data_IF_710849445987
#
_entry.id   IF_710849445987
#
_cell.length_a   1.000
_cell.length_b   1.000
_cell.length_c   1.000
_cell.angle_alpha   90.00
_cell.angle_beta   90.00
_cell.angle_gamma   90.00
#
_symmetry.space_group_name_H-M   'P 1'
#
loop_
_entity.id
_entity.type
_entity.pdbx_description
1 polymer ?
#
# COMPACT_ATOMS: atom_id res chain seq x y z
N UNK A 1 16.48 -2.80 43.17
CA UNK A 1 16.07 -3.32 42.29
C UNK A 1 15.44 -4.95 42.54
N UNK A 2 13.93 -5.17 42.33
CA UNK A 2 12.88 -6.20 42.91
C UNK A 2 13.38 -7.12 42.23
N UNK A 3 12.62 -8.32 42.34
CA UNK A 3 12.87 -9.72 42.56
C UNK A 3 12.71 -9.84 41.09
N UNK A 4 11.81 -9.23 40.26
CA UNK A 4 11.30 -9.84 39.05
C UNK A 4 12.25 -9.12 37.91
N UNK A 5 13.59 -7.82 38.56
CA UNK A 5 13.98 -6.99 37.60
C UNK A 5 15.69 -8.51 37.46
N UNK A 6 15.50 -9.33 38.70
CA UNK A 6 17.23 -9.81 38.78
C UNK A 6 16.33 -11.06 37.41
N UNK A 7 14.89 -11.55 37.66
CA UNK A 7 14.41 -12.72 36.87
C UNK A 7 14.65 -12.38 35.04
N UNK A 8 14.42 -10.86 34.92
CA UNK A 8 14.70 -10.31 33.53
C UNK A 8 16.02 -10.33 33.10
N UNK A 9 16.78 -10.24 33.68
CA UNK A 9 18.01 -10.20 33.42
C UNK A 9 19.09 -11.67 33.21
N UNK A 10 18.31 -12.81 33.99
CA UNK A 10 18.99 -13.74 34.25
C UNK A 10 18.15 -14.43 32.42
N UNK A 11 16.88 -14.02 32.01
CA UNK A 11 15.96 -14.93 31.07
C UNK A 11 17.03 -13.81 29.64
N UNK A 12 17.70 -12.73 30.07
CA UNK A 12 18.37 -11.99 28.85
C UNK A 12 19.71 -12.75 28.62
N UNK A 13 20.43 -12.84 30.20
CA UNK A 13 21.79 -13.58 30.00
C UNK A 13 21.59 -15.18 29.30
N UNK A 14 20.52 -15.75 29.66
CA UNK A 14 20.39 -16.81 29.39
C UNK A 14 19.95 -17.11 27.54
N UNK A 15 19.48 -15.35 26.97
CA UNK A 15 18.77 -15.62 25.38
C UNK A 15 20.67 -15.53 24.82
N UNK A 16 20.87 -14.55 25.44
CA UNK A 16 22.46 -14.38 24.94
C UNK A 16 23.62 -15.25 25.01
N UNK A 17 23.37 -16.12 25.81
CA UNK A 17 24.24 -17.47 26.03
C UNK A 17 23.38 -18.73 25.27
N UNK A 18 22.48 -18.29 24.35
CA UNK A 18 21.50 -19.19 23.21
C UNK A 18 21.23 -20.52 24.62
N UNK A 19 20.91 -20.25 25.69
CA UNK A 19 20.46 -21.03 26.62
C UNK A 19 18.91 -21.28 26.57
N UNK A 20 18.05 -21.57 25.75
CA UNK A 20 16.51 -21.71 26.22
C UNK A 20 15.80 -22.12 27.28
N UNK A 21 16.52 -23.23 27.46
CA UNK A 21 16.23 -23.92 28.71
C UNK A 21 16.29 -23.44 30.09
N UNK A 22 17.29 -22.47 30.43
CA UNK A 22 17.29 -21.82 31.15
C UNK A 22 16.23 -20.13 31.49
N UNK A 23 16.42 -19.88 29.86
CA UNK A 23 15.28 -18.54 29.99
C UNK A 23 13.67 -19.27 30.81
N UNK A 24 13.14 -20.58 29.88
CA UNK A 24 12.10 -21.16 30.16
C UNK A 24 11.73 -21.42 31.66
N UNK A 25 12.69 -21.68 32.03
CA UNK A 25 12.23 -22.17 33.84
C UNK A 25 11.59 -21.06 34.30
N UNK A 26 11.80 -19.31 34.21
CA UNK A 26 11.08 -18.24 34.52
C UNK A 26 9.51 -18.20 34.01
N UNK A 27 9.12 -19.33 32.83
CA UNK A 27 7.55 -18.86 31.70
C UNK A 27 7.05 -19.88 32.40
N UNK A 28 5.98 -19.37 33.02
CA UNK A 28 4.55 -19.72 33.84
C UNK A 28 3.99 -20.32 32.19
N UNK A 29 3.12 -21.58 32.91
CA UNK A 29 2.60 -22.45 31.66
C UNK A 29 1.48 -22.12 30.53
N UNK A 30 0.73 -20.87 31.66
CA UNK A 30 -0.29 -20.11 30.76
C UNK A 30 0.35 -19.01 30.49
N UNK A 31 1.55 -18.11 30.28
CA UNK A 31 2.15 -17.22 29.60
C UNK A 31 1.34 -16.66 28.82
N UNK A 32 1.42 -15.24 28.90
CA UNK A 32 0.82 -14.79 27.34
C UNK A 32 1.88 -13.90 27.02
N UNK A 33 2.62 -14.12 25.76
CA UNK A 33 3.63 -13.47 24.88
C UNK A 33 3.87 -12.99 23.91
N UNK A 34 3.51 -11.20 23.83
CA UNK A 34 3.24 -10.52 22.75
C UNK A 34 4.38 -9.50 21.94
N UNK A 35 5.04 -10.15 21.15
CA UNK A 35 6.03 -9.76 20.32
C UNK A 35 5.09 -9.08 19.00
N UNK A 36 5.78 -7.91 19.29
CA UNK A 36 4.41 -7.18 18.12
C UNK A 36 5.35 -6.94 16.64
N UNK A 37 6.51 -8.09 16.78
CA UNK A 37 6.98 -8.31 14.50
C UNK A 37 5.86 -9.42 14.49
N UNK A 38 5.37 -10.49 15.29
CA UNK A 38 4.54 -11.20 14.63
C UNK A 38 2.96 -10.47 14.98
N UNK A 39 1.88 -11.21 13.81
CA UNK A 39 1.09 -11.03 14.63
C UNK A 39 0.08 -11.91 15.04
N UNK A 40 0.18 -12.85 15.91
CA UNK A 40 0.22 -13.55 16.60
C UNK A 40 0.46 -13.92 18.14
N UNK A 41 -0.39 -14.08 19.09
CA UNK A 41 0.56 -14.04 20.55
C UNK A 41 0.77 -15.74 20.84
N UNK A 42 1.92 -15.77 21.90
CA UNK A 42 2.33 -16.67 22.03
C UNK A 42 1.66 -17.21 23.12
N UNK A 43 1.23 -18.29 23.27
CA UNK A 43 0.24 -18.88 24.54
C UNK A 43 0.98 -19.87 25.34
N UNK A 44 1.13 -19.89 25.90
CA UNK A 44 1.75 -20.97 26.92
C UNK A 44 3.69 -21.51 26.95
N UNK A 45 3.93 -21.92 27.58
CA UNK A 45 5.39 -22.02 28.24
C UNK A 45 5.93 -22.56 26.69
N UNK A 46 5.51 -23.70 25.79
CA UNK A 46 5.65 -24.35 24.97
C UNK A 46 6.12 -23.35 23.45
N UNK A 47 4.83 -22.35 23.43
CA UNK A 47 5.09 -21.60 22.18
C UNK A 47 6.09 -20.60 23.09
N UNK A 48 6.24 -20.31 23.90
CA UNK A 48 7.35 -18.98 24.18
C UNK A 48 8.31 -20.03 24.19
N UNK A 49 8.55 -21.33 24.51
CA UNK A 49 10.25 -21.86 23.95
C UNK A 49 10.49 -21.84 22.83
N UNK A 50 9.37 -22.08 21.96
CA UNK A 50 9.40 -22.06 20.73
C UNK A 50 10.51 -21.06 19.97
N UNK A 51 9.47 -19.73 20.37
CA UNK A 51 9.66 -18.49 20.32
C UNK A 51 11.41 -18.25 20.40
N UNK A 52 11.53 -18.39 21.82
CA UNK A 52 13.06 -18.76 21.92
C UNK A 52 13.92 -19.11 21.25
N UNK A 53 13.87 -20.75 20.93
CA UNK A 53 14.37 -21.14 20.36
C UNK A 53 14.95 -20.37 18.93
N UNK A 54 13.41 -20.59 17.94
CA UNK A 54 13.72 -19.76 16.56
C UNK A 54 14.72 -18.57 16.62
N UNK A 55 14.31 -17.63 17.80
CA UNK A 55 15.01 -16.27 17.48
C UNK A 55 17.14 -16.64 18.03
N UNK A 56 17.13 -17.97 18.65
CA UNK A 56 18.28 -18.19 19.28
C UNK A 56 19.28 -19.03 17.85
N UNK A 57 18.20 -19.38 16.95
CA UNK A 57 18.89 -20.06 15.88
C UNK A 57 18.59 -19.33 14.73
N UNK A 58 17.72 -17.99 14.33
CA UNK A 58 18.28 -17.36 13.34
C UNK A 58 18.62 -15.85 13.64
N UNK A 59 19.25 -15.61 14.69
CA UNK A 59 20.25 -14.30 15.29
C UNK A 59 21.37 -15.02 15.58
N UNK A 60 22.16 -14.32 14.56
CA UNK A 60 23.80 -14.88 14.55
C UNK A 60 24.65 -15.07 16.33
N UNK A 61 25.52 -15.65 16.32
CA UNK A 61 26.47 -15.60 17.80
C UNK A 61 26.87 -14.67 17.77
N UNK A 62 27.30 -13.35 17.60
CA UNK A 62 27.65 -12.58 17.84
C UNK A 62 26.97 -11.05 18.21
N UNK A 63 25.83 -11.17 17.80
CA UNK A 63 24.24 -10.51 18.11
C UNK A 63 23.81 -10.59 19.35
N UNK A 64 23.99 -9.51 20.30
CA UNK A 64 23.22 -9.49 22.05
C UNK A 64 22.31 -8.82 22.09
N UNK A 65 21.29 -8.98 22.83
CA UNK A 65 20.35 -7.87 23.67
C UNK A 65 20.60 -7.42 24.98
N UNK A 66 21.37 -6.02 24.55
CA UNK A 66 21.86 -5.24 26.41
C UNK A 66 20.77 -4.40 26.77
N UNK A 67 20.65 -4.88 27.75
CA UNK A 67 19.80 -4.08 28.73
C UNK A 67 20.01 -2.46 29.03
N UNK A 68 19.78 -1.79 28.60
CA UNK A 68 19.67 -0.18 29.01
C UNK A 68 19.00 0.34 29.94
N UNK A 69 18.34 0.00 30.69
CA UNK A 69 18.02 0.50 31.96
C UNK A 69 17.06 -0.60 32.39
N UNK A 70 16.11 -0.54 33.20
CA UNK A 70 15.12 -1.58 33.96
C UNK A 70 14.80 -0.96 34.94
N UNK A 71 13.56 -0.57 34.92
CA UNK A 71 12.69 0.09 36.04
C UNK A 71 11.05 -0.75 36.62
N UNK A 72 10.79 -0.88 38.02
CA UNK A 72 9.57 -1.71 37.86
C UNK A 72 9.56 -2.04 39.85
N UNK A 73 8.60 -2.75 40.02
CA UNK A 73 8.31 -3.46 41.19
C UNK A 73 8.98 -5.01 41.23
N UNK A 74 8.32 -5.95 42.46
CA UNK A 74 8.68 -7.28 42.71
C UNK A 74 8.01 -8.43 41.36
N UNK A 75 6.94 -7.56 40.68
CA UNK A 75 5.87 -8.19 40.19
C UNK A 75 5.96 -7.87 38.72
N UNK A 76 6.47 -6.24 38.36
CA UNK A 76 6.39 -5.93 36.78
C UNK A 76 7.18 -4.91 36.68
N UNK A 77 8.09 -5.46 35.19
CA UNK A 77 9.28 -4.37 35.02
C UNK A 77 9.36 -3.74 33.84
N UNK A 78 9.59 -3.08 33.49
CA UNK A 78 9.59 -2.43 31.92
C UNK A 78 11.27 -2.34 31.80
N UNK A 79 11.44 -2.49 30.21
CA UNK A 79 12.76 -2.57 30.08
C UNK A 79 13.35 -2.02 29.26
N UNK A 80 14.07 -1.23 28.74
CA UNK A 80 14.98 -0.45 27.75
C UNK A 80 16.13 -1.32 27.06
N UNK A 81 16.01 -1.61 25.64
CA UNK A 81 17.32 -2.80 25.54
C UNK A 81 17.45 -2.10 23.60
N UNK A 82 18.49 -2.36 23.61
CA UNK A 82 19.24 -2.36 22.33
C UNK A 82 19.69 -3.51 21.92
N UNK A 83 19.92 -4.13 20.58
CA UNK A 83 21.13 -4.81 20.24
C UNK A 83 22.17 -4.45 19.68
N UNK A 84 23.33 -5.59 20.10
CA UNK A 84 24.71 -5.28 19.85
C UNK A 84 25.13 -6.10 18.56
N UNK A 85 25.93 -6.09 17.53
CA UNK A 85 27.05 -6.71 17.02
C UNK A 85 28.28 -6.28 16.99
N UNK A 86 29.11 -7.09 17.72
CA UNK A 86 30.25 -7.18 17.91
C UNK A 86 30.75 -5.94 18.71
N UNK A 87 29.93 -5.29 19.86
CA UNK A 87 30.25 -4.53 20.87
C UNK A 87 29.50 -3.06 20.02
N UNK A 88 29.45 -2.93 19.39
CA UNK A 88 28.50 -1.98 18.49
C UNK A 88 27.03 -2.59 18.20
N UNK A 89 26.26 -0.77 18.46
CA UNK A 89 24.63 -1.25 18.86
C UNK A 89 24.36 -1.17 17.37
N UNK A 90 23.67 -2.02 16.74
CA UNK A 90 22.64 -2.36 15.61
C UNK A 90 21.76 -1.25 15.12
N UNK A 91 22.03 -0.71 13.74
CA UNK A 91 21.46 0.56 13.11
C UNK A 91 20.35 0.24 13.68
N UNK A 92 18.82 0.60 14.49
CA UNK A 92 17.50 0.44 14.29
C UNK A 92 17.09 -0.73 14.91
N UNK A 93 17.83 -1.50 15.77
CA UNK A 93 18.15 -2.39 16.86
C UNK A 93 17.55 -2.06 18.63
N UNK A 94 17.47 -1.50 18.76
CA UNK A 94 16.57 -1.09 20.10
C UNK A 94 15.19 -1.33 20.27
N UNK A 95 14.76 -1.34 21.35
CA UNK A 95 13.42 -2.11 21.74
C UNK A 95 13.52 -1.61 22.89
N UNK A 96 12.00 -2.00 23.52
CA UNK A 96 10.96 -1.89 24.89
C UNK A 96 10.00 -2.58 25.23
N UNK A 97 10.22 -3.40 26.22
CA UNK A 97 9.83 -4.61 26.95
C UNK A 97 9.25 -4.41 28.35
N UNK A 98 8.09 -5.30 28.72
CA UNK A 98 6.75 -4.91 29.66
C UNK A 98 6.66 -6.48 30.42
N UNK A 99 6.82 -6.87 31.46
CA UNK A 99 6.65 -7.90 32.01
C UNK A 99 5.87 -8.22 33.24
N UNK A 100 5.43 -8.89 33.13
CA UNK A 100 4.83 -9.09 34.43
C UNK A 100 4.74 -10.88 35.48
N UNK A 101 5.03 -11.20 36.27
CA UNK A 101 5.04 -11.99 37.54
C UNK A 101 4.21 -12.64 38.07
N UNK A 102 4.01 -13.87 38.10
CA UNK A 102 2.61 -14.56 38.76
C UNK A 102 2.96 -13.76 41.00
N UNK A 103 2.44 -13.51 41.41
CA UNK A 103 2.51 -13.23 43.16
C UNK A 103 2.64 -14.82 43.66
N UNK A 104 2.02 -15.59 42.90
CA UNK A 104 1.90 -16.96 43.52
C UNK A 104 3.15 -17.85 42.93
N UNK A 105 3.56 -17.78 41.90
CA UNK A 105 4.29 -18.73 40.94
C UNK A 105 5.73 -18.14 41.69
N UNK A 106 5.97 -16.77 40.97
CA UNK A 106 7.05 -16.03 40.99
C UNK A 106 7.45 -16.28 39.45
N UNK A 107 6.96 -16.73 38.33
CA UNK A 107 6.88 -17.31 37.36
C UNK A 107 6.71 -15.95 35.80
N UNK A 108 6.97 -15.46 34.98
CA UNK A 108 6.39 -14.84 33.67
C UNK A 108 5.38 -15.27 33.39
N UNK A 109 4.16 -14.35 33.32
CA UNK A 109 2.56 -14.78 33.19
C UNK A 109 2.20 -13.66 32.24
N UNK A 110 2.86 -12.72 31.62
CA UNK A 110 2.82 -11.69 30.42
C UNK A 110 4.16 -10.85 30.37
N UNK A 111 4.48 -10.97 28.55
CA UNK A 111 5.23 -10.09 28.19
C UNK A 111 4.90 -9.49 26.89
N UNK A 112 5.44 -8.14 26.44
CA UNK A 112 5.01 -7.58 25.72
C UNK A 112 6.56 -6.62 25.38
N UNK A 113 6.76 -7.25 23.69
CA UNK A 113 8.11 -6.72 23.47
C UNK A 113 7.88 -5.68 21.91
N UNK A 114 8.23 -4.60 22.13
CA UNK A 114 7.82 -3.59 20.84
C UNK A 114 9.49 -3.01 20.17
N UNK A 115 9.69 -3.72 19.29
CA UNK A 115 10.99 -3.10 18.91
C UNK A 115 10.43 -2.15 17.80
N UNK A 116 12.20 -1.38 17.44
CA UNK A 116 11.53 -0.28 16.75
C UNK A 116 12.03 -0.69 15.56
N UNK A 117 11.20 -0.41 14.75
CA UNK A 117 10.23 -0.49 13.17
C UNK A 117 11.55 -0.21 12.29
N UNK A 118 12.09 -1.26 11.09
CA UNK A 118 13.09 -1.08 10.34
C UNK A 118 13.23 0.50 9.87
N UNK A 119 11.51 0.34 9.33
CA UNK A 119 11.44 1.77 8.19
C UNK A 119 10.89 3.02 9.32
N UNK A 120 11.44 4.10 9.24
CA UNK A 120 11.13 4.86 10.19
C UNK A 120 10.03 6.24 9.36
N UNK A 121 9.33 6.34 9.43
CA UNK A 121 8.06 7.03 8.49
C UNK A 121 8.27 8.32 8.86
N UNK A 122 8.65 8.88 10.07
CA UNK A 122 8.59 9.84 10.71
C UNK A 122 7.49 10.78 10.40
N UNK A 123 7.32 11.94 10.10
CA UNK A 123 6.26 13.04 9.89
C UNK A 123 5.13 12.43 8.69
N UNK A 124 5.34 11.45 8.44
CA UNK A 124 4.69 10.92 7.20
C UNK A 124 3.22 9.76 8.26
N UNK A 125 4.23 9.02 9.19
CA UNK A 125 3.21 7.98 10.11
C UNK A 125 2.29 8.65 10.50
N UNK A 126 2.16 10.19 11.06
CA UNK A 126 0.91 10.94 11.84
C UNK A 126 0.10 11.23 10.75
N UNK A 127 0.70 11.55 9.18
CA UNK A 127 -0.42 11.45 8.19
C UNK A 127 -1.04 10.55 8.09
N UNK A 128 -0.23 9.38 8.12
CA UNK A 128 -0.81 8.36 7.67
C UNK A 128 -2.00 7.41 8.78
N UNK A 129 -1.59 7.94 9.95
CA UNK A 129 -2.58 7.65 11.12
C UNK A 129 -4.09 8.79 10.68
N UNK A 130 -3.88 9.50 10.43
CA UNK A 130 -4.88 11.14 10.15
C UNK A 130 -5.76 10.37 9.17
N UNK A 131 -5.27 10.13 8.39
CA UNK A 131 -5.86 9.39 6.85
C UNK A 131 -6.67 7.66 7.25
N UNK A 132 -5.71 7.04 8.21
CA UNK A 132 -7.05 5.99 8.49
C UNK A 132 -7.86 6.08 9.57
N UNK A 133 -7.49 7.06 10.23
CA UNK A 133 -8.51 6.97 11.52
C UNK A 133 -9.85 7.70 11.38
N UNK A 134 -10.41 8.00 10.11
CA UNK A 134 -12.08 7.81 10.17
C UNK A 134 -12.21 6.96 9.98
N UNK A 135 -11.84 5.80 8.81
CA UNK A 135 -11.94 4.34 8.40
C UNK A 135 -11.94 3.46 9.36
N UNK A 136 -10.70 3.79 10.37
CA UNK A 136 -10.94 2.93 11.60
C UNK A 136 -11.86 2.95 12.38
N UNK A 137 -12.17 4.38 12.46
CA UNK A 137 -13.62 4.82 13.46
C UNK A 137 -15.05 4.67 12.66
N UNK A 138 -14.62 4.23 11.35
CA UNK A 138 -16.15 3.86 10.57
C UNK A 138 -16.11 2.32 11.10
N UNK A 139 -14.93 1.40 11.17
CA UNK A 139 -15.13 0.32 11.14
C UNK A 139 -15.43 -0.34 12.85
N UNK A 140 -14.48 0.49 14.01
CA UNK A 140 -14.79 0.24 15.27
C UNK A 140 -16.02 0.69 15.52
N UNK A 141 -16.90 1.67 15.02
CA UNK A 141 -18.16 2.56 15.47
C UNK A 141 -19.09 1.12 14.84
N UNK A 142 -18.71 0.21 13.70
CA UNK A 142 -20.08 -1.08 13.74
C UNK A 142 -19.86 -1.73 15.13
N UNK A 143 -18.73 -1.86 15.54
CA UNK A 143 -18.32 -3.22 17.30
C UNK A 143 -19.19 -2.51 18.43
N UNK A 144 -18.95 -1.19 18.33
CA UNK A 144 -19.83 -0.95 19.29
C UNK A 144 -21.82 -1.04 19.59
N UNK A 145 -22.09 -2.01 20.20
CA UNK A 145 -23.57 -2.22 20.85
C UNK A 145 -24.25 -0.74 21.33
N UNK A 146 -25.14 -0.14 20.93
CA UNK A 146 -25.60 1.08 21.54
C UNK A 146 -26.09 0.99 22.75
N UNK A 147 -25.71 1.95 23.56
CA UNK A 147 -25.82 2.46 25.04
C UNK A 147 -27.34 3.16 24.63
N UNK A 148 -28.29 2.84 24.82
CA UNK A 148 -29.74 3.67 24.32
C UNK A 148 -29.74 4.86 25.94
N UNK A 149 -29.84 5.38 25.02
CA UNK A 149 -30.69 6.66 25.89
C UNK A 149 -31.85 7.03 25.44
N UNK A 150 -32.62 6.76 25.94
CA UNK A 150 -34.28 7.04 26.08
C UNK A 150 -34.76 8.37 26.62
N UNK A 151 -34.74 9.37 25.45
CA UNK A 151 -35.84 10.29 26.09
C UNK A 151 -36.14 11.53 25.19
N UNK A 152 -37.50 11.19 24.63
CA UNK A 152 -38.68 12.11 23.52
C UNK A 152 -37.96 13.48 23.05
N UNK A 153 -38.84 13.21 22.08
CA UNK A 153 -39.83 14.27 21.32
C UNK A 153 -40.06 13.93 20.14
N UNK A 154 -41.00 13.49 20.43
CA UNK A 154 -42.24 13.17 18.95
C UNK A 154 -42.38 14.86 18.10
N UNK A 155 -42.28 14.25 17.08
CA UNK A 155 -43.67 15.01 16.05
C UNK A 155 -42.93 14.71 14.42
N UNK A 156 -44.05 14.53 13.60
CA UNK A 156 -43.51 14.60 11.97
C UNK A 156 -43.23 13.49 11.56
N UNK A 157 -44.15 12.37 11.15
CA UNK A 157 -44.20 11.42 10.39
C UNK A 157 -43.89 11.77 8.57
N UNK A 158 -42.47 12.31 8.57
CA UNK A 158 -42.57 12.62 7.25
C UNK A 158 -42.18 11.02 6.59
N UNK A 159 -42.82 10.72 5.90
CA UNK A 159 -42.61 9.38 4.74
C UNK A 159 -41.46 10.02 3.75
N UNK A 160 -40.36 9.29 4.29
CA UNK A 160 -39.05 8.88 3.49
C UNK A 160 -39.42 8.21 2.15
N UNK A 161 -39.66 8.59 0.96
CA UNK A 161 -39.60 8.14 -0.58
C UNK A 161 -37.93 7.62 -0.21
N UNK A 162 -38.06 6.35 -0.85
CA UNK A 162 -36.82 5.20 -0.27
C UNK A 162 -35.56 5.99 -0.63
N UNK A 163 -34.58 6.12 0.01
CA UNK A 163 -33.68 7.38 -0.38
C UNK A 163 -32.86 7.15 -1.52
N UNK A 164 -32.16 7.96 -2.00
CA UNK A 164 -30.80 7.43 -3.08
C UNK A 164 -29.28 6.88 -1.84
N UNK A 165 -29.73 7.37 -1.16
CA UNK A 165 -28.64 6.28 -0.29
C UNK A 165 -28.48 4.88 -0.26
N UNK A 166 -29.83 4.11 -0.55
CA UNK A 166 -29.49 2.40 -0.69
C UNK A 166 -28.99 1.97 -1.91
N UNK A 167 -29.63 2.73 -2.73
CA UNK A 167 -28.90 2.18 -4.16
C UNK A 167 -27.19 2.08 -4.25
N UNK A 168 -26.82 2.58 -4.09
CA UNK A 168 -25.31 3.53 -4.08
C UNK A 168 -23.98 2.21 -2.94
N UNK A 169 -24.91 2.30 -2.20
CA UNK A 169 -23.99 1.13 -0.69
C UNK A 169 -23.14 -0.34 -1.83
N UNK A 170 -23.95 -0.90 -2.26
CA UNK A 170 -23.84 -2.09 -2.90
C UNK A 170 -22.58 -1.92 -3.85
N UNK A 171 -22.53 -1.08 -4.48
CA UNK A 171 -21.17 -0.69 -5.68
C UNK A 171 -20.04 -0.16 -5.09
N UNK A 172 -20.48 0.76 -4.06
CA UNK A 172 -19.15 1.05 -2.85
C UNK A 172 -18.55 -0.27 -2.45
N UNK A 173 -19.78 -1.30 -1.59
CA UNK A 173 -19.21 -2.79 -1.33
C UNK A 173 -18.49 -3.33 -1.88
N UNK A 174 -18.98 -3.19 -3.29
CA UNK A 174 -18.33 -4.03 -4.58
C UNK A 174 -16.83 -3.46 -4.87
N UNK A 175 -16.94 -1.74 -5.03
CA UNK A 175 -15.48 -1.71 -5.15
C UNK A 175 -14.15 -1.59 -4.24
N UNK A 176 -14.78 -1.80 -2.94
CA UNK A 176 -13.85 -2.02 -1.72
C UNK A 176 -13.63 -3.61 -1.71
N UNK A 177 -14.78 -4.40 -1.51
CA UNK A 177 -14.47 -6.01 -2.62
C UNK A 177 -13.44 -6.11 -3.35
N UNK A 178 -13.72 -5.70 -4.76
CA UNK A 178 -12.80 -5.56 -6.05
C UNK A 178 -11.09 -5.09 -5.12
N UNK A 179 -10.60 -4.25 -4.61
CA UNK A 179 -9.63 -3.70 -4.21
C UNK A 179 -9.31 -4.34 -3.29
N UNK A 180 -9.74 -5.34 -2.48
CA UNK A 180 -9.14 -6.35 -1.45
C UNK A 180 -8.72 -7.34 -2.37
N UNK A 181 -9.78 -7.86 -3.43
CA UNK A 181 -9.65 -8.99 -4.60
C UNK A 181 -8.42 -8.34 -5.40
N UNK A 182 -7.96 -7.43 -5.81
CA UNK A 182 -6.93 -6.75 -6.65
C UNK A 182 -5.69 -6.93 -5.93
N UNK A 183 -5.45 -6.37 -4.62
CA UNK A 183 -4.51 -6.19 -3.79
C UNK A 183 -4.00 -7.81 -3.57
N UNK A 184 -5.01 -8.68 -2.69
CA UNK A 184 -4.87 -10.17 -2.57
C UNK A 184 -4.28 -10.81 -3.60
N UNK A 185 -4.84 -10.69 -5.05
CA UNK A 185 -4.40 -11.23 -5.79
C UNK A 185 -3.56 -10.73 -6.98
N UNK A 186 -3.25 -9.91 -7.11
CA UNK A 186 -2.35 -9.51 -8.43
C UNK A 186 -1.22 -9.02 -7.66
N UNK A 187 -1.58 -8.50 -6.30
CA UNK A 187 0.05 -8.31 -5.51
C UNK A 187 0.77 -8.77 -3.91
N UNK A 188 -0.46 -9.70 -3.43
CA UNK A 188 -0.10 -10.71 -2.50
C UNK A 188 0.34 -12.43 -3.01
N UNK A 189 -0.75 -12.80 -3.78
CA UNK A 189 -0.54 -13.84 -3.91
C UNK A 189 0.40 -15.14 -4.29
N UNK A 190 1.13 -15.75 -3.81
CA UNK A 190 1.66 -16.82 -3.90
C UNK A 190 1.85 -16.82 -5.46
N UNK A 191 3.41 -17.71 -5.81
CA UNK A 191 3.16 -17.86 -7.51
C UNK A 191 3.06 -19.03 -8.18
N UNK A 192 2.23 -19.74 -7.11
CA UNK A 192 1.22 -20.69 -7.20
C UNK A 192 -0.18 -20.69 -7.98
N UNK A 193 -0.44 -19.41 -7.49
CA UNK A 193 -1.64 -18.75 -8.16
C UNK A 193 -1.89 -17.97 -9.21
N UNK A 194 -0.90 -17.19 -9.37
CA UNK A 194 -0.52 -16.25 -10.45
C UNK A 194 1.03 -16.05 -10.45
N UNK A 195 1.44 -16.28 -11.77
CA UNK A 195 2.66 -16.37 -12.08
C UNK A 195 3.62 -15.17 -12.03
N UNK A 196 4.85 -15.26 -11.88
CA UNK A 196 5.80 -14.05 -11.54
C UNK A 196 5.83 -13.57 -9.95
N UNK A 197 6.53 -12.54 -9.23
CA UNK A 197 7.05 -12.40 -8.52
C UNK A 197 5.87 -11.72 -7.44
N UNK A 198 5.34 -12.02 -6.15
CA UNK A 198 4.82 -11.30 -5.66
C UNK A 198 5.55 -9.46 -4.75
N UNK A 199 4.98 -8.65 -4.37
CA UNK A 199 5.48 -7.65 -3.76
C UNK A 199 6.06 -8.50 -2.74
N UNK A 200 5.95 -9.20 -1.94
CA UNK A 200 6.66 -9.29 -0.54
C UNK A 200 7.78 -10.70 -0.90
N UNK A 201 7.71 -10.68 -2.09
CA UNK A 201 9.15 -11.87 -2.43
C UNK A 201 9.82 -11.68 -3.70
N UNK A 202 10.03 -9.98 -4.27
CA UNK A 202 9.87 -9.19 -5.29
C UNK A 202 11.86 -9.51 -5.61
N UNK A 203 12.45 -9.95 -6.07
CA UNK A 203 13.70 -10.54 -6.83
C UNK A 203 14.84 -8.85 -6.89
N UNK A 204 15.94 -9.00 -6.80
CA UNK A 204 16.46 -7.79 -6.99
C UNK A 204 16.49 -7.04 -8.71
N UNK A 205 16.35 -7.95 -9.71
CA UNK A 205 16.56 -7.85 -10.96
C UNK A 205 15.32 -7.44 -11.66
N UNK A 206 14.04 -7.76 -10.85
CA UNK A 206 12.79 -7.44 -11.05
C UNK A 206 12.80 -5.84 -10.05
N UNK A 207 13.40 -5.64 -9.48
CA UNK A 207 13.35 -4.27 -8.86
C UNK A 207 14.10 -2.94 -9.68
N UNK A 208 15.05 -4.16 -10.54
CA UNK A 208 15.66 -3.11 -11.14
C UNK A 208 15.64 -2.88 -12.59
N UNK A 209 14.28 -3.77 -12.87
CA UNK A 209 13.66 -3.68 -14.14
C UNK A 209 12.50 -2.33 -13.91
N UNK A 210 11.56 -2.57 -12.86
CA UNK A 210 11.20 -1.23 -12.44
C UNK A 210 11.82 0.27 -12.08
N UNK A 211 12.86 -0.11 -11.85
CA UNK A 211 13.59 1.35 -11.54
C UNK A 211 14.46 1.64 -12.89
N UNK A 212 14.50 1.26 -13.99
CA UNK A 212 14.76 1.29 -15.29
C UNK A 212 14.12 1.75 -15.84
N UNK A 213 12.71 0.90 -15.97
CA UNK A 213 11.64 1.47 -16.85
C UNK A 213 11.03 3.18 -16.04
N UNK A 214 11.15 3.09 -14.60
CA UNK A 214 10.59 4.25 -13.83
C UNK A 214 11.92 5.64 -13.93
N UNK A 215 12.95 5.47 -14.52
CA UNK A 215 14.15 6.34 -14.61
C UNK A 215 13.86 6.68 -16.03
N UNK A 216 13.58 6.12 -17.11
CA UNK A 216 13.08 6.57 -18.43
C UNK A 216 11.18 7.09 -18.52
N UNK A 217 10.91 7.18 -17.29
CA UNK A 217 9.60 8.21 -16.90
C UNK A 217 9.14 9.39 -17.98
N UNK A 218 8.12 9.34 -18.85
CA UNK A 218 7.76 10.32 -19.76
C UNK A 218 8.78 10.31 -21.00
N UNK A 219 9.78 8.78 -21.01
CA UNK A 219 10.96 9.28 -21.92
C UNK A 219 11.58 10.56 -21.71
N UNK A 220 11.98 11.47 -20.64
CA UNK A 220 12.47 12.38 -20.47
C UNK A 220 13.98 11.78 -20.29
N UNK A 221 14.35 11.05 -19.70
CA UNK A 221 16.19 10.81 -19.57
C UNK A 221 16.70 10.09 -20.72
N UNK A 222 15.83 9.56 -22.01
CA UNK A 222 16.35 8.97 -23.01
C UNK A 222 16.73 9.69 -23.82
N UNK A 223 15.42 10.94 -23.89
CA UNK A 223 15.61 12.40 -25.51
C UNK A 223 16.82 13.37 -24.37
N UNK A 224 16.62 13.29 -23.24
CA UNK A 224 17.79 14.23 -22.72
C UNK A 224 18.96 13.60 -23.27
N UNK A 225 19.52 12.79 -22.98
CA UNK A 225 21.03 11.49 -23.58
C UNK A 225 20.52 11.65 -25.09
N UNK A 226 19.54 11.48 -25.93
CA UNK A 226 19.64 11.60 -27.30
C UNK A 226 19.78 13.11 -27.78
N UNK A 227 20.24 14.14 -27.12
CA UNK A 227 19.90 15.13 -27.36
C UNK A 227 21.73 15.85 -26.94
N UNK A 228 22.02 15.03 -26.43
CA UNK A 228 23.66 15.38 -25.63
C UNK A 228 23.93 15.86 -24.28
N UNK A 229 23.05 15.52 -23.59
CA UNK A 229 22.86 15.33 -22.50
C UNK A 229 22.80 14.57 -21.47
N UNK A 230 23.66 14.30 -21.44
CA UNK A 230 24.38 12.72 -20.48
C UNK A 230 24.76 13.09 -19.31
N UNK A 231 24.11 13.72 -18.01
CA UNK A 231 24.48 13.84 -16.64
C UNK A 231 24.25 12.08 -16.15
N UNK A 232 23.14 11.89 -16.71
CA UNK A 232 22.85 10.40 -15.91
C UNK A 232 22.25 9.25 -17.20
N UNK A 233 23.11 8.44 -17.73
CA UNK A 233 22.73 7.19 -18.59
C UNK A 233 21.72 6.66 -18.20
N UNK A 234 20.54 7.02 -19.72
CA UNK A 234 19.23 6.23 -19.57
C UNK A 234 19.23 4.52 -19.80
N UNK A 235 18.60 3.78 -19.22
CA UNK A 235 18.81 2.59 -19.52
C UNK A 235 18.31 2.13 -20.18
N UNK A 236 18.75 0.82 -20.93
CA UNK A 236 18.52 0.08 -21.81
C UNK A 236 17.32 -0.79 -21.93
N UNK A 237 15.98 -0.31 -22.15
CA UNK A 237 14.68 -1.08 -22.18
C UNK A 237 13.98 -1.46 -22.82
N UNK A 238 13.88 -2.68 -22.77
CA UNK A 238 12.84 -3.45 -23.95
C UNK A 238 11.79 -2.54 -24.86
N UNK A 239 11.77 -1.91 -25.96
CA UNK A 239 10.95 -0.97 -26.50
C UNK A 239 9.28 -1.16 -26.27
N UNK A 240 9.15 -2.58 -25.65
CA UNK A 240 7.50 -3.43 -25.81
C UNK A 240 7.29 -3.06 -24.31
N UNK A 241 7.96 -3.30 -23.55
CA UNK A 241 7.37 -2.76 -22.10
C UNK A 241 7.60 -1.04 -22.05
N UNK A 242 8.83 -0.73 -22.14
CA UNK A 242 9.10 1.16 -21.72
C UNK A 242 7.80 1.22 -22.47
N UNK A 243 6.89 1.09 -23.85
CA UNK A 243 6.17 2.06 -24.64
C UNK A 243 4.91 1.55 -23.98
N UNK A 244 4.63 0.31 -23.08
CA UNK A 244 3.43 0.31 -22.63
C UNK A 244 3.60 0.99 -21.17
N UNK A 245 4.75 0.66 -20.53
CA UNK A 245 4.69 1.54 -19.34
C UNK A 245 4.01 3.07 -19.14
N UNK A 246 5.17 3.69 -19.84
CA UNK A 246 4.74 5.11 -20.22
C UNK A 246 3.10 5.31 -21.02
N UNK A 247 2.38 4.46 -21.51
CA UNK A 247 1.81 4.81 -21.84
C UNK A 247 0.34 4.62 -20.83
N UNK A 248 0.78 3.67 -20.09
CA UNK A 248 0.08 3.36 -18.75
C UNK A 248 -0.16 4.67 -17.78
N UNK A 249 1.19 5.53 -17.76
CA UNK A 249 1.41 6.13 -16.60
C UNK A 249 0.89 7.73 -17.63
N UNK A 250 1.35 7.69 -18.88
CA UNK A 250 0.53 9.31 -19.39
C UNK A 250 -0.90 8.85 -19.41
N UNK A 251 -1.85 7.65 -19.00
CA UNK A 251 -3.28 7.84 -18.85
C UNK A 251 -3.62 8.18 -17.37
N UNK A 252 -2.94 7.65 -16.55
CA UNK A 252 -3.33 8.05 -15.00
C UNK A 252 -2.70 9.36 -15.07
N UNK A 253 -1.58 9.89 -15.38
CA UNK A 253 -1.32 11.21 -15.42
C UNK A 253 -2.68 12.24 -15.77
N UNK A 254 -3.43 11.90 -17.07
CA UNK A 254 -4.16 12.88 -17.65
C UNK A 254 -5.49 12.15 -16.60
N UNK A 255 -6.04 11.53 -15.36
CA UNK A 255 -6.96 11.72 -14.89
C UNK A 255 -6.62 12.85 -13.58
N UNK A 256 -5.56 13.28 -13.70
CA UNK A 256 -5.90 14.42 -12.84
C UNK A 256 -6.74 15.58 -12.61
N UNK A 257 -6.61 16.62 -13.89
CA UNK A 257 -7.97 17.03 -14.50
C UNK A 257 -9.08 16.68 -14.09
N UNK A 258 -9.41 15.60 -14.69
CA UNK A 258 -10.58 14.82 -14.73
C UNK A 258 -10.97 14.59 -13.01
N UNK A 259 -10.51 14.04 -12.08
CA UNK A 259 -10.67 14.28 -10.98
C UNK A 259 -10.99 15.63 -10.71
N UNK A 260 -9.90 16.82 -10.87
CA UNK A 260 -10.24 17.92 -10.04
C UNK A 260 -11.32 18.54 -10.97
N UNK A 261 -12.06 18.41 -11.71
CA UNK A 261 -13.25 18.85 -12.37
C UNK A 261 -14.33 17.79 -12.19
N UNK A 262 -14.44 16.81 -10.96
CA UNK A 262 -15.39 16.06 -10.19
C UNK A 262 -16.26 16.59 -9.57
N UNK A 263 -17.29 17.29 -9.45
CA UNK A 263 -17.74 18.07 -7.77
C UNK A 263 -17.62 17.03 -7.15
N UNK A 264 -17.91 15.56 -7.10
CA UNK A 264 -18.27 14.46 -6.69
C UNK A 264 -17.43 14.62 -5.23
N UNK A 265 -16.30 14.44 -5.49
CA UNK A 265 -14.85 14.29 -5.18
C UNK A 265 -13.89 15.41 -4.62
N UNK A 266 -14.95 16.33 -4.70
CA UNK A 266 -14.00 17.56 -3.78
C UNK A 266 -13.88 17.86 -2.77
N UNK A 267 -14.39 17.04 -1.93
CA UNK A 267 -13.69 17.18 -0.27
C UNK A 267 -12.52 15.95 -0.57
N UNK A 268 -12.31 15.20 -0.95
CA UNK A 268 -11.49 13.90 -1.21
C UNK A 268 -9.92 14.48 -1.91
N UNK A 269 -9.31 13.79 -1.05
CA UNK A 269 -7.74 14.54 -0.97
C UNK A 269 -7.06 14.00 -2.67
N UNK A 270 -7.52 14.82 -4.04
CA UNK A 270 -7.59 14.35 -4.91
C UNK A 270 -5.87 14.32 -5.60
N UNK A 271 -5.27 14.89 -4.79
CA UNK A 271 -3.77 15.64 -5.54
C UNK A 271 -3.10 14.21 -5.01
N UNK A 272 -3.34 14.41 -3.61
CA UNK A 272 -2.42 12.94 -3.06
C UNK A 272 -3.15 11.77 -3.66
N UNK A 273 -4.06 11.34 -3.97
CA UNK A 273 -4.74 10.00 -3.99
C UNK A 273 -4.15 9.96 -6.06
N UNK A 274 -3.83 10.88 -6.67
CA UNK A 274 -3.61 10.89 -7.53
C UNK A 274 -1.98 10.61 -7.92
N UNK A 275 -1.06 11.18 -6.72
CA UNK A 275 0.41 11.22 -6.96
C UNK A 275 0.67 9.96 -6.20
N UNK A 276 -0.39 9.18 -5.71
CA UNK A 276 0.17 7.66 -5.20
C UNK A 276 -0.32 6.82 -6.25
N UNK A 277 -1.64 7.19 -6.80
CA UNK A 277 -2.53 6.34 -7.96
C UNK A 277 -0.81 6.50 -9.76
N UNK A 278 -0.19 7.52 -9.44
CA UNK A 278 0.36 7.65 -10.58
C UNK A 278 2.09 6.54 -10.11
N UNK A 279 2.09 5.35 -8.85
CA UNK A 279 3.13 4.84 -8.87
C UNK A 279 2.27 3.76 -8.55
N UNK A 280 1.28 3.42 -8.04
CA UNK A 280 0.26 2.11 -7.71
C UNK A 280 -1.24 2.15 -8.25
N UNK A 281 -1.46 3.16 -9.39
CA UNK A 281 -2.50 3.12 -10.47
C UNK A 281 -3.64 2.24 -9.09
N UNK A 282 -4.09 1.44 -9.40
CA UNK A 282 -5.84 0.70 -9.16
C UNK A 282 -5.63 0.47 -7.37
N UNK A 283 -4.55 0.40 -6.80
CA UNK A 283 -4.41 0.20 -5.62
C UNK A 283 -5.13 1.59 -5.22
N UNK A 284 -5.07 2.56 -5.40
CA UNK A 284 -5.42 4.08 -5.22
C UNK A 284 -6.37 4.46 -5.92
N UNK A 285 -6.46 4.46 -7.07
CA UNK A 285 -7.79 4.72 -7.85
C UNK A 285 -9.26 3.91 -7.83
N UNK A 286 -8.51 2.36 -7.65
CA UNK A 286 -9.95 1.87 -7.16
C UNK A 286 -10.92 2.32 -5.60
N UNK A 287 -10.30 2.96 -4.52
CA UNK A 287 -10.73 3.18 -3.33
C UNK A 287 -11.22 4.45 -3.36
N UNK A 288 -10.45 5.20 -4.15
CA UNK A 288 -10.91 6.65 -4.54
C UNK A 288 -12.51 6.88 -5.26
N UNK A 289 -12.31 5.57 -6.59
CA UNK A 289 -13.71 5.48 -7.13
C UNK A 289 -14.91 5.38 -6.04
N UNK A 290 -14.86 3.84 -4.78
CA UNK A 290 -15.36 3.56 -4.10
C UNK A 290 -15.87 4.70 -2.54
N UNK A 291 -14.71 6.05 -2.05
CA UNK A 291 -15.21 7.12 -1.39
C UNK A 291 -15.71 8.25 -2.43
N UNK A 292 -15.29 8.10 -3.21
CA UNK A 292 -16.53 9.02 -4.22
C UNK A 292 -17.91 8.65 -4.76
N UNK A 293 -18.19 7.21 -4.44
CA UNK A 293 -19.47 7.07 -4.54
C UNK A 293 -20.16 7.19 -2.98
N UNK A 294 -19.52 7.40 -2.01
CA UNK A 294 -20.11 7.79 -0.96
C UNK A 294 -20.29 9.07 -0.17
N UNK A 295 -20.17 9.87 -1.29
CA UNK A 295 -20.26 11.74 -1.73
C UNK A 295 -21.58 11.99 -1.83
N UNK A 296 -22.61 12.77 -1.71
CA UNK A 296 -23.80 13.32 -2.20
C UNK A 296 -23.83 13.45 -3.55
N UNK A 297 -24.68 12.75 -4.46
CA UNK A 297 -24.50 13.07 -5.94
C UNK A 297 -25.23 14.95 -6.31
N UNK A 298 -24.29 15.37 -7.31
CA UNK A 298 -25.03 16.95 -7.25
C UNK A 298 -25.13 16.07 -8.78
N UNK A 299 -26.30 17.33 -9.03
CA UNK A 299 -26.45 17.40 -10.54
C UNK A 299 -25.44 17.40 -12.07
N UNK A 300 -25.39 16.29 -12.80
CA UNK A 300 -24.38 16.57 -13.65
C UNK A 300 -24.38 18.19 -14.90
N UNK A 301 -23.77 18.65 -14.03
CA UNK A 301 -23.12 20.32 -14.85
C UNK A 301 -21.80 19.93 -15.21
N UNK A 302 -21.56 20.28 -17.11
CA UNK A 302 -20.57 20.19 -17.29
C UNK A 302 -19.63 20.90 -17.19
N UNK A 303 -18.04 20.21 -16.53
CA UNK A 303 -17.46 20.83 -15.86
C UNK A 303 -16.93 22.13 -16.86
N UNK A 304 -16.40 22.63 -16.31
CA UNK A 304 -15.22 23.89 -16.62
C UNK A 304 -13.63 23.74 -17.06
N UNK A 305 -13.74 23.24 -18.20
CA UNK A 305 -12.17 23.22 -18.80
C UNK A 305 -11.04 24.00 -18.48
N UNK A 306 -10.33 24.25 -17.86
CA UNK A 306 -9.24 25.25 -17.22
C UNK A 306 -7.74 24.78 -18.23
N UNK A 307 -6.92 25.71 -18.23
CA UNK A 307 -5.38 25.47 -18.53
C UNK A 307 -4.88 24.10 -17.89
N UNK A 308 -4.76 23.85 -17.00
CA UNK A 308 -4.67 22.62 -16.60
C UNK A 308 -5.35 21.27 -16.92
N UNK A 309 -6.61 21.45 -17.57
CA UNK A 309 -7.24 20.36 -18.20
C UNK A 309 -6.15 20.05 -19.71
N UNK A 310 -5.84 21.30 -19.99
CA UNK A 310 -5.33 21.48 -21.20
C UNK A 310 -4.03 21.26 -21.74
N UNK A 311 -3.16 21.49 -20.58
CA UNK A 311 -1.95 21.30 -20.73
C UNK A 311 -1.78 19.51 -20.15
N UNK A 312 -2.15 19.02 -18.58
CA UNK A 312 -2.32 17.80 -18.85
C UNK A 312 -2.58 16.65 -20.14
N UNK A 313 -3.99 17.21 -20.78
CA UNK A 313 -4.32 16.31 -21.90
C UNK A 313 -3.19 16.55 -23.21
N UNK A 314 -2.70 17.79 -23.14
CA UNK A 314 -1.64 17.40 -24.21
C UNK A 314 -0.36 16.87 -23.91
N UNK A 315 0.12 17.02 -22.82
CA UNK A 315 1.33 16.20 -22.32
C UNK A 315 1.29 14.68 -22.39
N UNK A 316 -0.04 14.32 -21.78
CA UNK A 316 -0.71 12.86 -22.15
C UNK A 316 -0.75 12.64 -23.51
N UNK A 317 -1.32 13.24 -24.32
CA UNK A 317 -1.01 13.06 -25.70
C UNK A 317 0.35 12.78 -26.28
N UNK A 318 1.04 14.06 -25.78
CA UNK A 318 2.29 13.34 -26.96
C UNK A 318 2.76 12.31 -26.65
N UNK A 319 3.47 12.14 -24.68
CA UNK A 319 3.85 10.83 -24.20
C UNK A 319 3.13 9.59 -25.08
N UNK A 320 1.58 9.39 -24.89
CA UNK A 320 1.50 8.39 -25.08
C UNK A 320 1.37 8.02 -26.39
N UNK A 321 1.30 9.30 -27.83
CA UNK A 321 1.77 8.79 -28.65
C UNK A 321 3.00 8.40 -29.08
N UNK A 322 3.86 9.01 -27.88
CA UNK A 322 5.52 8.57 -28.52
C UNK A 322 5.81 7.23 -27.75
N UNK A 323 4.99 7.32 -26.95
CA UNK A 323 5.46 5.36 -26.72
C UNK A 323 4.52 4.29 -27.53
N UNK A 324 3.55 4.96 -28.47
CA UNK A 324 3.21 3.88 -29.31
C UNK A 324 3.85 4.03 -30.39
N UNK A 325 4.82 5.32 -30.34
CA UNK A 325 6.12 5.28 -31.38
C UNK A 325 6.81 4.30 -31.14
N UNK A 326 7.39 4.85 -29.99
CA UNK A 326 8.46 3.73 -29.51
C UNK A 326 8.43 2.21 -29.19
N UNK A 327 7.47 1.67 -28.94
CA UNK A 327 6.64 0.45 -29.07
C UNK A 327 6.94 -0.13 -30.63
N UNK A 328 6.25 0.78 -31.34
CA UNK A 328 6.55 0.15 -32.85
C UNK A 328 7.95 0.44 -33.55
N UNK A 329 8.37 1.37 -33.33
CA UNK A 329 10.13 1.66 -34.15
C UNK A 329 11.24 2.00 -33.14
N UNK A 330 11.28 2.10 -31.97
CA UNK A 330 12.76 2.21 -31.53
C UNK A 330 13.39 0.83 -31.30
N UNK A 331 14.76 0.88 -31.93
CA UNK A 331 15.34 -0.37 -31.67
C UNK A 331 15.13 -1.47 -32.61
N UNK A 332 15.29 -1.26 -34.11
CA UNK A 332 14.64 -2.02 -34.69
C UNK A 332 15.78 -3.29 -34.50
N UNK A 333 16.88 -3.13 -34.06
CA UNK A 333 17.39 -4.33 -33.54
C UNK A 333 16.83 -5.52 -32.85
N UNK A 334 15.74 -5.25 -32.03
CA UNK A 334 15.38 -6.11 -31.23
C UNK A 334 14.54 -7.07 -31.81
N UNK A 335 13.95 -6.26 -33.27
CA UNK A 335 12.57 -7.22 -33.79
C UNK A 335 11.72 -5.91 -34.23
N UNK A 336 10.67 -6.69 -35.24
CA UNK A 336 9.27 -5.79 -35.59
C UNK A 336 8.46 -6.03 -34.49
N UNK A 337 7.12 -5.33 -35.31
CA UNK A 337 6.24 -4.77 -34.85
C UNK A 337 5.72 -6.25 -33.49
N UNK A 338 5.44 -7.29 -34.59
CA UNK A 338 5.02 -8.62 -33.99
C UNK A 338 5.63 -9.13 -33.03
N UNK A 339 7.00 -9.43 -33.13
CA UNK A 339 7.88 -9.79 -32.35
C UNK A 339 8.06 -9.31 -30.97
N UNK A 340 7.50 -7.94 -30.69
CA UNK A 340 7.04 -7.14 -29.85
C UNK A 340 5.62 -7.38 -29.16
N UNK A 341 4.77 -7.70 -29.80
CA UNK A 341 3.78 -8.11 -29.52
C UNK A 341 3.46 -9.59 -28.65
N UNK A 342 4.35 -10.41 -29.18
CA UNK A 342 4.68 -11.74 -28.79
C UNK A 342 5.64 -11.52 -27.61
N UNK A 343 6.40 -10.73 -27.18
CA UNK A 343 7.36 -10.22 -26.66
C UNK A 343 6.45 -10.21 -24.82
N UNK A 344 5.46 -8.84 -25.09
CA UNK A 344 4.66 -8.31 -24.15
C UNK A 344 3.91 -9.56 -23.85
N UNK A 345 3.48 -10.42 -24.66
CA UNK A 345 2.43 -11.32 -24.31
C UNK A 345 3.20 -12.29 -23.25
N UNK A 346 4.56 -12.67 -23.43
CA UNK A 346 5.17 -14.09 -22.67
C UNK A 346 5.10 -12.56 -21.49
N UNK A 347 5.61 -11.69 -21.59
CA UNK A 347 5.80 -11.16 -19.72
C UNK A 347 4.66 -10.93 -19.37
N UNK A 348 3.59 -10.69 -19.62
CA UNK A 348 2.15 -10.65 -19.01
C UNK A 348 1.85 -12.05 -18.82
N UNK A 349 2.71 -13.61 -18.94
CA UNK A 349 1.94 -14.39 -18.47
C UNK A 349 3.30 -14.70 -17.39
N UNK A 350 4.95 -13.99 -17.59
CA UNK A 350 5.78 -14.74 -16.76
C UNK A 350 5.74 -13.66 -15.85
N UNK A 351 5.65 -12.20 -15.93
CA UNK A 351 5.57 -10.95 -15.26
C UNK A 351 4.74 -10.52 -14.53
N UNK A 352 4.71 -10.59 -13.09
CA UNK A 352 3.24 -10.05 -12.42
C UNK A 352 3.16 -8.28 -12.46
N UNK A 353 4.34 -7.98 -12.80
CA UNK A 353 4.30 -6.22 -12.92
C UNK A 353 3.35 -5.73 -14.48
N UNK A 354 4.27 -6.63 -15.13
CA UNK A 354 3.82 -6.26 -16.65
C UNK A 354 1.83 -6.75 -16.68
N UNK A 355 1.69 -7.70 -15.73
CA UNK A 355 0.25 -8.21 -15.71
C UNK A 355 -0.52 -7.30 -15.07
N UNK A 356 -0.13 -6.56 -13.96
CA UNK A 356 -0.32 -5.55 -13.09
C UNK A 356 -1.04 -4.40 -14.16
N UNK A 357 -0.05 -3.91 -14.90
CA UNK A 357 0.09 -2.63 -15.81
C UNK A 357 -0.99 -2.99 -16.63
N UNK A 358 -1.48 -4.61 -17.54
CA UNK A 358 -2.29 -4.92 -18.23
C UNK A 358 -3.88 -4.73 -17.76
N UNK A 359 -3.88 -4.96 -16.26
CA UNK A 359 -5.13 -4.98 -15.48
C UNK A 359 -5.37 -3.77 -15.22
N UNK A 360 -4.50 -2.76 -15.06
CA UNK A 360 -4.46 -1.15 -14.91
C UNK A 360 -5.05 -0.37 -15.93
N UNK A 361 -4.44 -0.90 -16.95
CA UNK A 361 -5.24 -0.19 -18.34
C UNK A 361 -6.63 -0.97 -18.49
N UNK A 362 -6.81 -1.51 -18.71
CA UNK A 362 -8.65 -1.71 -18.38
C UNK A 362 -9.20 -1.47 -17.36
N UNK A 363 -9.04 -1.12 -15.99
CA UNK A 363 -9.59 -0.60 -15.24
C UNK A 363 -9.59 0.69 -15.44
N UNK A 364 -8.94 1.22 -15.93
CA UNK A 364 -8.49 2.59 -16.29
C UNK A 364 -9.29 3.27 -17.40
N UNK A 365 -9.55 2.18 -18.45
CA UNK A 365 -11.18 2.19 -19.04
C UNK A 365 -12.01 2.65 -18.71
N UNK A 366 -12.67 1.61 -18.06
CA UNK A 366 -14.21 1.65 -17.42
C UNK A 366 -13.86 2.58 -16.42
N UNK A 367 -12.97 3.25 -15.66
CA UNK A 367 -12.95 4.06 -14.77
C UNK A 367 -13.07 5.70 -15.46
N UNK A 368 -12.11 5.57 -16.86
CA UNK A 368 -12.47 7.02 -17.69
C UNK A 368 -13.89 6.70 -18.65
N UNK A 369 -14.62 5.52 -18.76
CA UNK A 369 -16.06 5.48 -19.03
C UNK A 369 -17.10 6.15 -18.05
N UNK A 370 -16.63 5.62 -16.85
CA UNK A 370 -17.86 5.98 -15.57
C UNK A 370 -17.54 7.12 -15.43
N UNK A 371 -16.47 7.79 -15.02
CA UNK A 371 -15.79 9.61 -14.74
C UNK A 371 -16.25 10.47 -15.79
N UNK A 372 -16.29 10.40 -16.86
CA UNK A 372 -16.62 10.78 -17.93
C UNK A 372 -17.88 10.74 -18.34
N UNK A 373 -18.76 9.75 -17.91
CA UNK A 373 -20.21 9.04 -18.67
C UNK A 373 -21.07 9.69 -16.95
N UNK A 374 -20.14 10.15 -15.57
CA UNK A 374 -21.21 10.72 -14.43
C UNK A 374 -20.89 12.56 -14.93
N UNK A 375 -20.03 13.06 -15.56
CA UNK A 375 -19.72 14.22 -15.65
C UNK A 375 -20.13 15.18 -16.76
N UNK A 376 -20.80 13.93 -17.68
CA UNK A 376 -21.00 14.53 -19.25
C UNK A 376 -22.48 13.75 -18.89
N UNK A 377 -23.76 15.08 -19.33
CA UNK A 377 -25.39 15.37 -19.61
C UNK A 377 -25.22 13.89 -21.05
N UNK A 378 -26.63 13.37 -21.09
CA UNK A 378 -26.94 12.46 -22.03
C UNK A 378 -27.33 13.63 -23.25
N UNK A 379 -26.64 13.04 -24.28
CA UNK A 379 -26.76 14.01 -25.49
C UNK A 379 -25.91 14.89 -26.21
N UNK A 380 -24.95 15.56 -25.05
CA UNK A 380 -23.48 16.00 -25.32
C UNK A 380 -22.62 15.41 -26.58
N UNK A 381 -22.31 16.45 -27.41
CA UNK A 381 -21.16 16.17 -28.39
C UNK A 381 -20.24 15.32 -28.23
N UNK A 382 -19.46 15.71 -27.26
CA UNK A 382 -17.96 15.03 -26.38
C UNK A 382 -18.32 13.93 -26.00
N UNK A 383 -19.52 13.29 -25.47
CA UNK A 383 -19.59 12.02 -24.96
C UNK A 383 -18.86 11.11 -24.83
N UNK A 384 -19.67 10.53 -26.18
CA UNK A 384 -18.70 9.29 -27.22
C UNK A 384 -17.53 9.39 -26.65
N UNK A 385 -16.72 10.30 -26.66
CA UNK A 385 -15.00 10.22 -26.68
C UNK A 385 -14.68 9.41 -24.86
N UNK A 386 -15.70 8.93 -24.22
CA UNK A 386 -15.07 7.97 -22.91
C UNK A 386 -15.12 6.98 -23.48
N UNK A 387 -15.63 6.23 -24.09
CA UNK A 387 -15.38 4.48 -24.89
C UNK A 387 -14.16 4.61 -25.41
N UNK A 388 -13.33 5.46 -26.16
CA UNK A 388 -12.21 5.44 -26.45
C UNK A 388 -11.14 5.49 -25.72
N UNK A 389 -10.14 4.64 -25.86
CA UNK A 389 -9.50 4.10 -24.39
C UNK A 389 -8.42 5.27 -24.78
N UNK A 390 -7.70 6.04 -23.75
CA UNK A 390 -6.75 6.96 -23.01
C UNK A 390 -6.94 8.01 -24.35
N UNK A 391 -7.07 8.29 -25.61
CA UNK A 391 -7.56 8.68 -26.53
C UNK A 391 -8.80 9.59 -26.27
N UNK A 392 -9.62 9.29 -26.18
CA UNK A 392 -10.76 9.77 -25.72
C UNK A 392 -11.13 10.57 -24.69
N UNK A 393 -10.14 10.70 -23.84
CA UNK A 393 -9.86 11.01 -22.57
C UNK A 393 -8.51 12.54 -22.94
N UNK A 394 -7.96 11.73 -23.39
CA UNK A 394 -7.01 13.31 -24.09
C UNK A 394 -7.61 14.30 -24.61
N UNK A 395 -8.17 13.86 -26.15
CA UNK A 395 -9.02 14.77 -27.24
C UNK A 395 -10.08 15.50 -26.38
N UNK A 396 -10.78 14.84 -25.40
CA UNK A 396 -11.98 15.05 -24.48
C UNK A 396 -10.76 16.80 -23.20
N UNK A 397 -9.85 16.09 -22.87
CA UNK A 397 -9.24 17.37 -22.05
C UNK A 397 -8.87 18.57 -22.93
N UNK A 398 -8.74 18.70 -24.24
CA UNK A 398 -8.39 19.89 -24.96
C UNK A 398 -9.62 20.21 -25.87
N UNK A 399 -10.34 19.55 -26.09
CA UNK A 399 -11.83 20.38 -26.73
C UNK A 399 -13.02 21.09 -25.74
#
# INVERSE_FOLDING_TARGET
MGQAADKVQSIYAAINQRDVSQAVIWIDEACCYEDLNFSATFMGRAAVQELFTESCRAVPADLKFVIDDITGDDLAVGVTWHVEINEMAFPNGRGVSFYRFSPESGKLVFARDCVEPALKPGKAAFTIIRWVTPLVRYWLGRQSPTVQDASNHSIASQKSSPSVWSRQSWLTDLLWAATVVYVGILLLSPPTWLPGEPIWAIQPDTLQEILDESLNFFFILPLLNLVGINSLPAPTVNPAVQGFFNLAEAWIFMFLPLMMMDKRSQHLPKMVLWGLAMFLTNVFLMPYMALRLGQPSDSPNLPKKGTLARVFGSLGLIVGNLAVIWFCFNRPELGGVMSRFDYLGQQVVSNRVTLAFVVDMVLFWVFQIWLMGAMMPIGERYRALRFIPFWGLGLWLLV
#
